data_IF_569147616984
#
_entry.id   IF_569147616984
#
_cell.length_a   1.000
_cell.length_b   1.000
_cell.length_c   1.000
_cell.angle_alpha   90.00
_cell.angle_beta   90.00
_cell.angle_gamma   90.00
#
_symmetry.space_group_name_H-M   'P 1'
#
loop_
_entity.id
_entity.type
_entity.pdbx_description
1 polymer ?
#
# COMPACT_ATOMS: atom_id res chain seq x y z
N UNK A 1 -1.35 -13.39 -11.56
CA UNK A 1 -2.48 -13.51 -10.54
C UNK A 1 -2.26 -12.31 -9.90
N UNK A 2 -1.56 -11.93 -8.99
CA UNK A 2 -1.19 -10.66 -8.60
C UNK A 2 -0.71 -9.22 -9.56
N UNK A 3 -0.39 -9.28 -10.51
CA UNK A 3 -0.49 -8.08 -11.78
C UNK A 3 -1.76 -7.61 -11.81
N UNK A 4 -2.68 -8.65 -12.28
CA UNK A 4 -4.32 -8.13 -12.43
C UNK A 4 -4.84 -7.47 -10.90
N UNK A 5 -5.14 -7.85 -10.04
CA UNK A 5 -5.67 -8.08 -9.11
C UNK A 5 -4.47 -6.31 -8.62
N UNK A 6 -3.39 -6.18 -8.65
CA UNK A 6 -2.71 -4.51 -8.68
C UNK A 6 -3.31 -3.53 -10.03
N UNK A 7 -3.26 -4.01 -10.69
CA UNK A 7 -4.45 -3.47 -11.85
C UNK A 7 -5.80 -3.03 -11.63
N UNK A 8 -6.26 -3.57 -10.98
CA UNK A 8 -7.87 -3.44 -10.09
C UNK A 8 -7.60 -2.55 -8.93
N UNK A 9 -6.91 -3.17 -8.36
CA UNK A 9 -6.55 -2.55 -6.66
C UNK A 9 -6.26 -0.95 -6.94
N UNK A 10 -5.45 -0.17 -8.25
CA UNK A 10 -4.73 0.78 -8.25
C UNK A 10 -6.06 1.51 -9.08
N UNK A 11 -6.95 0.86 -9.89
CA UNK A 11 -8.13 1.84 -10.40
C UNK A 11 -9.14 1.81 -9.63
N UNK A 12 -9.43 1.29 -8.30
CA UNK A 12 -10.49 1.66 -7.48
C UNK A 12 -9.90 2.91 -6.02
N UNK A 13 -8.19 2.36 -6.23
CA UNK A 13 -7.82 4.09 -5.34
C UNK A 13 -7.74 5.04 -6.05
N UNK A 14 -7.50 4.59 -6.76
CA UNK A 14 -7.47 6.09 -8.20
C UNK A 14 -9.30 6.83 -8.11
N UNK A 15 -10.08 6.09 -8.01
CA UNK A 15 -11.47 6.61 -8.10
C UNK A 15 -11.88 7.07 -6.71
N UNK A 16 -10.93 6.48 -5.35
CA UNK A 16 -11.64 6.78 -4.12
C UNK A 16 -10.63 6.65 -3.42
N UNK A 17 -10.67 7.72 -2.49
CA UNK A 17 -10.03 7.66 -1.10
C UNK A 17 -10.20 6.81 -0.01
N UNK A 18 -9.12 6.26 -0.17
CA UNK A 18 -9.15 4.97 1.43
C UNK A 18 -8.88 5.00 2.56
N UNK A 19 -9.24 4.70 3.21
CA UNK A 19 -8.48 4.63 4.95
C UNK A 19 -6.98 3.80 4.61
N UNK A 20 -6.52 3.94 5.68
CA UNK A 20 -5.13 3.24 5.60
C UNK A 20 -5.71 1.59 5.74
N UNK A 21 -6.76 1.60 6.93
CA UNK A 21 -7.27 0.01 7.26
C UNK A 21 -7.86 -0.61 5.65
N UNK A 22 -8.37 -0.39 4.85
CA UNK A 22 -8.97 -0.77 3.90
C UNK A 22 -7.77 -0.78 2.95
N UNK A 23 -6.24 -0.20 2.84
CA UNK A 23 -5.74 -0.24 2.53
C UNK A 23 -4.55 -1.44 2.82
N UNK A 24 -4.19 -1.62 4.07
CA UNK A 24 -4.25 -3.09 4.84
C UNK A 24 -4.75 -4.37 4.22
N UNK A 25 -6.37 -4.11 4.18
CA UNK A 25 -7.25 -5.31 3.62
C UNK A 25 -6.53 -5.51 2.28
N UNK A 26 -6.55 -4.32 1.64
CA UNK A 26 -6.30 -5.02 0.34
C UNK A 26 -4.73 -5.50 -0.26
N UNK A 27 -3.85 -5.03 0.47
CA UNK A 27 -2.59 -5.26 0.65
C UNK A 27 -2.61 -6.99 1.21
N UNK A 28 -3.45 -7.54 2.09
CA UNK A 28 -3.18 -8.88 2.18
C UNK A 28 -3.83 -9.68 1.19
N UNK A 29 -3.89 -9.17 0.18
CA UNK A 29 -5.16 -9.90 -0.96
C UNK A 29 -3.74 -10.46 -1.97
N UNK A 30 -2.68 -9.58 -2.17
CA UNK A 30 -1.34 -10.40 -2.35
C UNK A 30 -1.11 -10.94 -2.28
N UNK A 31 -0.13 -12.11 -3.11
CA UNK A 31 0.57 -13.09 -2.70
C UNK A 31 2.29 -12.67 -2.38
N UNK A 32 2.60 -11.58 -2.99
CA UNK A 32 4.09 -11.11 -2.79
C UNK A 32 4.12 -9.91 -1.91
N UNK A 33 5.31 -9.99 -1.15
CA UNK A 33 5.82 -8.27 -0.41
C UNK A 33 6.05 -7.46 -2.23
N UNK A 34 6.32 -7.75 -3.30
CA UNK A 34 6.54 -6.69 -3.95
C UNK A 34 5.40 -5.78 -4.72
N UNK A 35 4.47 -6.73 -4.83
CA UNK A 35 3.12 -6.56 -5.37
C UNK A 35 2.44 -5.22 -4.17
N UNK A 36 2.72 -5.81 -2.40
CA UNK A 36 2.27 -5.30 -1.71
C UNK A 36 2.91 -3.70 -1.77
N UNK A 37 4.00 -3.76 -1.67
CA UNK A 37 4.64 -2.63 -1.88
C UNK A 37 4.58 -1.60 -2.79
N UNK A 38 4.59 -2.11 -4.04
CA UNK A 38 4.32 -1.06 -5.03
C UNK A 38 2.54 -0.80 -4.93
N UNK A 39 1.66 -1.71 -4.53
CA UNK A 39 0.01 -0.71 -4.38
C UNK A 39 0.64 0.06 -2.67
N UNK A 40 1.09 -0.24 -2.10
CA UNK A 40 0.94 0.66 -1.28
C UNK A 40 1.96 2.06 -0.89
N UNK A 41 2.65 1.87 -1.92
CA UNK A 41 3.72 3.31 -2.17
C UNK A 41 2.58 4.27 -3.24
N UNK A 42 1.74 3.35 -3.84
CA UNK A 42 0.78 4.15 -5.35
C UNK A 42 -0.03 4.97 -4.09
N UNK A 43 -0.95 3.57 -2.83
CA UNK A 43 -2.13 4.34 -2.39
C UNK A 43 -1.77 4.87 -1.24
N UNK A 44 -0.31 5.78 -0.69
CA UNK A 44 -0.54 6.81 -0.06
C UNK A 44 -1.09 7.83 -0.19
N UNK A 45 -0.63 8.36 -1.03
CA UNK A 45 -1.25 9.57 -1.87
C UNK A 45 -2.79 9.85 -2.08
N UNK A 46 -3.47 8.62 -1.92
CA UNK A 46 -4.76 8.32 -2.48
C UNK A 46 -5.34 8.12 -0.80
N UNK A 47 -4.49 8.24 0.33
CA UNK A 47 -5.03 7.60 1.32
C UNK A 47 -5.68 8.97 2.26
N UNK A 48 -7.04 8.82 2.76
CA UNK A 48 -7.34 9.94 3.96
C UNK A 48 -6.90 10.18 5.10
N UNK A 49 -6.67 9.06 6.15
CA UNK A 49 -5.48 9.30 7.23
C UNK A 49 -4.07 8.70 7.25
N UNK A 50 -3.49 9.59 6.70
CA UNK A 50 -2.03 9.35 6.24
C UNK A 50 -1.21 8.97 7.38
N UNK A 51 -1.59 9.59 9.07
CA UNK A 51 -1.51 9.52 10.18
C UNK A 51 -1.58 7.96 10.68
N UNK A 52 -2.18 7.45 10.14
CA UNK A 52 -2.44 5.88 10.55
C UNK A 52 -1.75 4.93 9.36
N UNK A 53 -1.18 5.61 8.16
CA UNK A 53 -0.22 4.43 6.99
C UNK A 53 0.56 3.87 7.65
N UNK A 54 1.28 3.95 9.40
CA UNK A 54 2.30 2.80 9.36
C UNK A 54 1.43 1.52 9.74
N UNK A 55 0.26 1.68 10.10
CA UNK A 55 -0.61 -0.03 9.63
C UNK A 55 -0.45 -0.81 8.78
N UNK A 56 -0.02 0.11 7.49
CA UNK A 56 0.62 -1.00 6.24
C UNK A 56 1.70 -1.72 6.59
N UNK A 57 2.58 -1.10 7.31
CA UNK A 57 3.80 -1.90 7.74
C UNK A 57 3.43 -3.11 7.92
N UNK A 58 2.37 -3.53 8.69
CA UNK A 58 2.09 -4.67 9.16
C UNK A 58 1.79 -5.80 8.24
N UNK A 59 1.47 -5.84 6.75
CA UNK A 59 1.31 -6.47 5.74
C UNK A 59 2.97 -7.26 4.99
N UNK A 60 3.66 -6.80 5.19
CA UNK A 60 4.78 -6.98 4.90
C UNK A 60 5.50 -8.14 5.79
N UNK A 61 6.34 -8.97 4.88
CA UNK A 61 6.76 -10.43 5.77
C UNK A 61 8.25 -9.78 5.99
N UNK A 62 8.49 -9.01 4.76
CA UNK A 62 9.94 -8.70 5.42
C UNK A 62 9.95 -7.14 5.82
N UNK A 63 11.38 -6.82 6.72
CA UNK A 63 11.89 -5.61 6.81
C UNK A 63 12.47 -4.93 5.96
N UNK A 64 12.96 -5.19 4.89
CA UNK A 64 13.44 -4.39 3.79
C UNK A 64 12.28 -3.50 2.87
N UNK A 65 10.77 -4.29 2.86
CA UNK A 65 9.43 -3.65 1.86
C UNK A 65 9.20 -2.99 3.48
N UNK A 66 9.28 -2.80 4.66
CA UNK A 66 8.94 -1.91 5.48
C UNK A 66 9.70 -0.90 5.40
N UNK A 67 11.05 -0.85 5.12
CA UNK A 67 11.92 0.26 5.29
C UNK A 67 11.18 1.08 3.91
N UNK A 68 11.76 0.30 2.97
CA UNK A 68 11.51 1.17 1.56
C UNK A 68 9.98 1.63 1.48
N UNK A 69 9.12 1.08 2.09
CA UNK A 69 7.73 2.32 2.27
C UNK A 69 7.79 3.15 3.02
N UNK A 70 8.83 3.34 4.22
CA UNK A 70 8.93 4.33 5.19
C UNK A 70 10.04 5.30 4.18
N UNK A 71 10.85 4.89 3.61
CA UNK A 71 11.80 5.72 2.58
C UNK A 71 11.12 6.30 1.60
N UNK A 72 9.90 6.12 1.16
CA UNK A 72 9.39 6.80 0.11
C UNK A 72 8.17 7.33 0.47
N UNK A 73 7.97 7.27 1.98
CA UNK A 73 6.94 7.88 2.49
C UNK A 73 7.39 9.18 2.80
N UNK A 74 8.87 9.27 3.27
CA UNK A 74 9.44 10.83 3.49
C UNK A 74 10.06 11.44 2.17
N UNK A 75 10.23 10.55 1.00
CA UNK A 75 10.69 11.50 0.40
C UNK A 75 9.21 12.44 -0.68
N UNK A 76 7.86 11.67 -0.41
CA UNK A 76 6.66 12.22 -1.43
C UNK A 76 6.20 13.17 -0.22
N UNK A 77 6.81 13.58 0.77
CA UNK A 77 6.25 14.26 2.09
C UNK A 77 5.54 16.00 1.51
#
# INVERSE_FOLDING_TARGET
FDETKLSTARQVVSSNCLKADQIVQICNLFSFDESKLEFAKFAYTHTIDRSNYFKVNNVFSFSSSKEELNNYIMTVK
#
